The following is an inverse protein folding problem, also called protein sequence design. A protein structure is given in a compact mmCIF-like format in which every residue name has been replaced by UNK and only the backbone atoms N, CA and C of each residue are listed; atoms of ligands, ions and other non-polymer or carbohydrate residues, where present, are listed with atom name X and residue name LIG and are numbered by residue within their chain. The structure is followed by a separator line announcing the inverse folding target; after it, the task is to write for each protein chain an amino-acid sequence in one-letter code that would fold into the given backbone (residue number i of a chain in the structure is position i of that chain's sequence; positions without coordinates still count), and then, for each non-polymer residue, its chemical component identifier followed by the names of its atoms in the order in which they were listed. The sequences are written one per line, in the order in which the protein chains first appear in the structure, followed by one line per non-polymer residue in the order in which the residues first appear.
data_IF_893576942832
#
_entry.id   IF_893576942832
#
_cell.length_a   1.000
_cell.length_b   1.000
_cell.length_c   1.000
_cell.angle_alpha   90.00
_cell.angle_beta   90.00
_cell.angle_gamma   90.00
#
_symmetry.space_group_name_H-M   'P 1'
#
loop_
_entity.id
_entity.type
_entity.pdbx_description
1 polymer ?
#
# COMPACT_ATOMS: atom_id res chain seq x y z
N UNK A 1 17.18 13.12 4.72
CA UNK A 1 16.33 12.52 5.64
C UNK A 1 15.36 11.43 5.05
N UNK A 2 15.28 10.96 3.57
CA UNK A 2 14.26 10.15 2.80
C UNK A 2 14.58 8.33 3.54
N UNK A 3 15.85 8.05 3.49
CA UNK A 3 16.22 6.91 3.48
C UNK A 3 16.42 6.34 4.59
N UNK A 4 16.06 7.17 6.36
CA UNK A 4 15.74 6.34 7.32
C UNK A 4 14.32 5.72 7.62
N UNK A 5 13.42 6.46 7.12
CA UNK A 5 11.91 6.16 7.48
C UNK A 5 11.63 4.66 6.10
N UNK A 6 12.21 4.96 5.11
CA UNK A 6 12.34 3.29 4.37
C UNK A 6 12.51 2.25 5.02
N UNK A 7 13.88 2.13 5.72
CA UNK A 7 13.88 0.90 6.33
C UNK A 7 13.32 0.82 7.85
N UNK A 8 12.68 1.84 8.67
CA UNK A 8 12.35 1.60 9.43
C UNK A 8 10.78 0.85 9.38
N UNK A 9 9.96 1.26 8.34
CA UNK A 9 8.56 0.77 8.16
C UNK A 9 8.73 -0.35 8.22
N UNK A 10 9.66 -1.27 7.39
CA UNK A 10 9.67 -2.67 7.25
C UNK A 10 10.42 -3.53 8.52
N UNK A 11 10.88 -2.71 9.39
CA UNK A 11 11.62 -3.36 10.83
C UNK A 11 10.10 -3.05 11.62
N UNK A 12 9.60 -2.11 12.07
CA UNK A 12 8.83 -1.78 12.71
C UNK A 12 7.06 -2.44 12.36
N UNK A 13 7.16 -2.82 11.36
CA UNK A 13 5.98 -3.94 10.63
C UNK A 13 6.07 -5.02 11.26
N UNK A 14 7.39 -5.11 11.59
CA UNK A 14 7.75 -7.20 12.25
C UNK A 14 7.60 -7.29 13.70
N UNK A 15 7.95 -6.20 14.29
CA UNK A 15 7.34 -6.17 15.75
C UNK A 15 5.84 -5.96 16.59
N UNK A 16 5.40 -5.42 15.24
CA UNK A 16 3.52 -5.04 15.69
C UNK A 16 2.72 -5.86 15.78
N UNK A 17 1.65 -6.38 16.87
CA UNK A 17 0.44 -7.10 16.65
C UNK A 17 -0.41 -7.38 15.29
N UNK A 18 -0.52 -8.46 15.74
CA UNK A 18 -1.73 -9.01 14.56
C UNK A 18 -3.17 -7.64 14.50
N UNK A 19 -3.15 -7.11 15.48
CA UNK A 19 -4.46 -6.17 15.70
C UNK A 19 -3.74 -5.31 15.07
N UNK A 20 -3.15 -4.71 15.85
CA UNK A 20 -2.30 -3.23 14.90
C UNK A 20 -2.05 -3.23 13.86
N UNK A 21 -1.91 -4.06 12.97
CA UNK A 21 -1.30 -4.70 11.60
C UNK A 21 -3.08 -4.13 10.83
N UNK A 22 -3.52 -4.99 11.13
CA UNK A 22 -4.69 -4.77 10.51
C UNK A 22 -5.47 -3.36 10.43
N UNK A 23 -5.72 -2.97 12.13
CA UNK A 23 -5.45 -1.17 12.06
C UNK A 23 -5.44 -0.44 11.17
N UNK A 24 -3.83 -0.39 11.32
CA UNK A 24 -2.49 0.41 10.58
C UNK A 24 -3.16 -0.15 8.50
N UNK A 25 -3.38 -1.25 8.09
CA UNK A 25 -3.96 -1.26 6.65
C UNK A 25 -5.27 -0.66 6.16
N UNK A 26 -6.07 -0.37 7.22
CA UNK A 26 -7.38 -0.12 6.88
C UNK A 26 -7.03 1.93 7.18
N UNK A 27 -6.44 1.94 8.22
CA UNK A 27 -6.14 3.61 8.29
C UNK A 27 -4.90 4.20 7.33
N UNK A 28 -4.12 3.20 6.15
CA UNK A 28 -3.31 3.58 5.31
C UNK A 28 -4.29 3.89 3.85
N UNK A 29 -4.67 3.29 3.80
CA UNK A 29 -5.62 2.84 2.47
C UNK A 29 -6.95 3.82 2.75
N UNK A 30 -7.18 4.43 4.01
CA UNK A 30 -8.34 5.80 4.35
C UNK A 30 -7.55 6.92 3.66
N UNK A 31 -6.09 7.09 4.36
CA UNK A 31 -5.31 8.26 4.04
C UNK A 31 -4.85 8.54 2.78
N UNK A 32 -4.87 7.53 2.08
CA UNK A 32 -4.23 7.71 0.56
C UNK A 32 -5.58 8.83 -0.21
N UNK A 33 -6.87 8.89 0.15
CA UNK A 33 -7.72 9.49 -0.60
C UNK A 33 -8.09 10.57 -0.02
N UNK A 34 -7.53 11.12 1.82
CA UNK A 34 -7.53 12.27 2.41
C UNK A 34 -6.32 12.62 1.97
N UNK A 35 -5.06 12.14 1.70
CA UNK A 35 -3.88 13.42 1.53
C UNK A 35 -3.40 14.24 0.20
N UNK A 36 -3.71 15.39 0.53
CA UNK A 36 -3.59 16.64 -0.26
C UNK A 36 -2.10 16.69 -1.03
N UNK A 37 -1.46 15.97 -0.86
CA UNK A 37 0.12 16.61 -1.55
C UNK A 37 0.46 15.28 -2.27
N UNK A 38 1.16 15.39 -3.60
CA UNK A 38 1.47 13.94 -4.11
C UNK A 38 2.47 13.36 -3.83
N UNK A 39 3.65 13.99 -2.78
CA UNK A 39 4.95 13.25 -2.05
C UNK A 39 4.33 12.39 -1.10
N UNK A 40 3.53 13.03 -0.12
CA UNK A 40 2.94 11.92 1.39
C UNK A 40 2.12 10.57 0.54
N UNK A 41 1.54 11.09 -0.82
CA UNK A 41 0.83 9.97 -1.30
C UNK A 41 1.75 8.69 -2.01
N UNK A 42 2.65 9.38 -2.73
CA UNK A 42 3.88 8.12 -3.21
C UNK A 42 4.37 7.48 -2.24
N UNK A 43 5.05 8.60 -1.17
CA UNK A 43 5.39 7.62 0.23
C UNK A 43 4.52 6.39 1.03
N UNK A 44 3.30 6.64 1.00
CA UNK A 44 2.57 5.30 1.48
C UNK A 44 2.32 4.92 0.08
N UNK A 45 2.26 5.15 -0.53
CA UNK A 45 1.79 3.71 -1.58
C UNK A 45 3.56 2.37 -1.65
N UNK A 46 4.49 3.23 -1.51
CA UNK A 46 5.60 2.76 -1.46
C UNK A 46 6.10 1.58 -0.05
N UNK A 47 4.56 2.02 1.19
CA UNK A 47 4.74 1.69 2.15
C UNK A 47 3.93 0.33 2.36
N UNK A 48 2.43 0.55 1.79
CA UNK A 48 2.01 -0.67 1.27
C UNK A 48 2.37 -1.42 0.31
N UNK A 49 3.25 -0.81 -0.22
CA UNK A 49 3.75 -2.30 -1.57
C UNK A 49 4.62 -3.10 -0.78
N UNK A 50 5.80 -2.61 0.25
CA UNK A 50 6.68 -3.13 1.20
C UNK A 50 5.74 -3.88 1.91
N UNK A 51 4.59 -3.62 2.85
CA UNK A 51 3.73 -4.34 3.68
C UNK A 51 2.94 -5.45 3.40
N UNK A 52 2.52 -5.36 1.93
CA UNK A 52 1.99 -6.14 1.13
C UNK A 52 3.08 -6.99 0.31
N UNK A 53 4.12 -7.11 0.54
CA UNK A 53 5.40 -8.08 0.58
C UNK A 53 5.91 -8.74 0.90
N UNK A 54 5.28 -8.13 2.50
CA UNK A 54 5.73 -9.29 3.82
C UNK A 54 4.52 -10.61 4.02
N UNK A 55 3.27 -9.57 4.31
CA UNK A 55 1.76 -9.81 4.34
C UNK A 55 1.46 -10.41 3.14
N UNK A 56 1.34 -10.39 1.75
CA UNK A 56 0.69 -11.14 1.34
C UNK A 56 1.65 -12.47 0.62
N UNK A 57 0.88 -13.28 0.54
CA UNK A 57 -0.77 -13.26 -0.07
C UNK A 57 -1.25 -14.14 1.02
N UNK A 58 -0.93 -13.99 2.43
CA UNK A 58 -1.86 -14.64 3.89
C UNK A 58 -2.33 -13.72 4.75
N UNK A 59 -1.99 -12.64 5.02
CA UNK A 59 -2.97 -11.91 6.10
C UNK A 59 -2.73 -10.33 5.45
N UNK A 60 -2.96 -10.46 3.77
CA UNK A 60 -3.63 -9.13 3.36
C UNK A 60 -4.43 -9.52 2.04
N UNK A 61 -5.04 -10.43 1.92
CA UNK A 61 -6.17 -10.67 0.74
C UNK A 61 -6.68 -9.95 0.26
N UNK A 62 -7.25 -8.75 1.59
CA UNK A 62 -8.77 -7.48 0.95
C UNK A 62 -7.93 -6.67 0.25
N UNK A 63 -6.79 -6.47 0.41
CA UNK A 63 -5.71 -4.92 -0.31
C UNK A 63 -6.11 -4.59 -1.72
N UNK A 64 -6.55 -5.62 -2.91
CA UNK A 64 -6.96 -5.28 -4.37
C UNK A 64 -8.34 -5.44 -4.44
N UNK A 65 -9.17 -6.15 -3.51
CA UNK A 65 -10.31 -6.01 -3.44
C UNK A 65 -10.64 -4.66 -3.04
N UNK A 66 -10.13 -3.91 -2.13
CA UNK A 66 -10.29 -2.82 -1.41
C UNK A 66 -9.98 -1.76 -2.67
N UNK A 67 -8.37 -1.88 -3.13
CA UNK A 67 -8.51 -0.57 -3.97
C UNK A 67 -9.01 -0.84 -5.11
N UNK A 68 -9.57 -2.14 -5.56
CA UNK A 68 -10.46 -1.54 -7.02
C UNK A 68 -11.74 -1.44 -6.60
N UNK A 69 -12.41 -1.53 -5.52
CA UNK A 69 -13.73 -0.70 -4.67
C UNK A 69 -13.17 0.87 -4.92
N UNK A 70 -12.35 0.93 -4.59
CA UNK A 70 -11.84 2.73 -4.18
C UNK A 70 -11.71 3.57 -5.60
N UNK A 71 -10.96 2.48 -6.39
CA UNK A 71 -10.96 3.08 -8.04
C UNK A 71 -11.99 2.71 -8.52
N UNK A 72 -13.37 2.10 -8.47
CA UNK A 72 -14.22 1.79 -9.12
C UNK A 72 -14.86 3.25 -8.56
N UNK A 73 -15.31 3.49 -7.15
CA UNK A 73 -15.93 4.83 -7.33
C UNK A 73 -14.94 5.85 -7.29
N UNK A 74 -13.82 6.09 -7.27
CA UNK A 74 -13.53 7.04 -7.70
C UNK A 74 -13.26 7.79 -9.45
N UNK A 75 -13.71 6.35 -10.25
CA UNK A 75 -14.17 6.65 -11.49
C UNK A 75 -15.12 7.25 -12.20
N UNK A 76 -16.09 6.90 -11.54
CA UNK A 76 -17.69 7.77 -11.55
C UNK A 76 -18.16 8.94 -10.91
N UNK A 77 -16.91 9.78 -10.72
CA UNK A 77 -17.09 10.76 -10.20
C UNK A 77 -15.88 11.67 -10.85
N UNK A 78 -16.46 12.69 -12.02
CA UNK A 78 -15.90 13.34 -12.96
C UNK A 78 -14.63 14.39 -12.47
N UNK A 79 -14.86 14.43 -11.27
CA UNK A 79 -13.59 15.04 -10.30
C UNK A 79 -12.39 14.65 -10.10
N UNK A 80 -12.16 13.29 -10.30
CA UNK A 80 -11.02 12.29 -9.56
C UNK A 80 -10.15 11.92 -10.15
N UNK A 81 -9.53 12.44 -11.32
CA UNK A 81 -8.35 12.09 -12.16
C UNK A 81 -7.21 12.19 -11.55
N UNK A 82 -6.83 12.89 -10.20
CA UNK A 82 -6.00 12.69 -9.73
C UNK A 82 -5.57 11.73 -8.67
N UNK A 83 -7.23 11.49 -7.71
CA UNK A 83 -7.30 10.48 -6.96
C UNK A 83 -6.95 9.05 -7.10
N UNK A 84 -7.71 8.98 -8.75
CA UNK A 84 -7.39 7.35 -10.02
C UNK A 84 -5.86 7.38 -10.09
N UNK A 85 -5.58 8.06 -10.68
CA UNK A 85 -3.85 7.92 -10.44
C UNK A 85 -3.16 7.72 -9.48
N UNK A 86 -3.74 7.94 -8.19
CA UNK A 86 -3.17 7.55 -6.94
C UNK A 86 -3.39 6.60 -6.50
N UNK A 87 -4.55 5.98 -6.85
CA UNK A 87 -4.82 4.55 -6.29
C UNK A 87 -4.49 3.47 -7.70
N UNK A 88 -4.13 3.65 -8.41
CA UNK A 88 -3.40 3.17 -9.61
C UNK A 88 -1.93 3.31 -9.38
N UNK A 89 -1.35 4.16 -8.96
CA UNK A 89 0.03 4.37 -8.52
C UNK A 89 0.66 3.18 -7.57
N UNK A 90 -0.56 3.34 -6.39
CA UNK A 90 -0.47 2.31 -5.10
C UNK A 90 -0.21 1.02 -5.93
N UNK A 91 -1.61 0.28 -6.60
CA UNK A 91 -1.72 -0.87 -7.31
C UNK A 91 0.08 -1.21 -8.21
N UNK A 92 0.64 -0.30 -8.88
CA UNK A 92 1.75 -0.15 -9.63
C UNK A 92 2.80 -0.70 -8.30
N UNK A 93 2.92 0.64 -7.69
CA UNK A 93 4.18 0.13 -6.30
C UNK A 93 3.49 -1.83 -5.59
N UNK A 94 2.16 -1.85 -5.66
CA UNK A 94 2.18 -3.39 -4.83
C UNK A 94 2.82 -4.38 -5.79
N UNK A 95 1.98 -4.58 -7.15
CA UNK A 95 2.62 -5.12 -7.89
C UNK A 95 3.78 -5.12 -8.44
N UNK A 96 4.77 -4.48 -8.22
CA UNK A 96 6.14 -3.96 -8.61
C UNK A 96 6.71 -4.58 -7.57
N UNK A 97 6.16 -4.69 -6.41
CA UNK A 97 7.18 -5.00 -4.79
C UNK A 97 7.08 -6.70 -4.94
N UNK A 98 5.77 -7.26 -5.38
CA UNK A 98 5.43 -8.42 -5.40
C UNK A 98 5.86 -9.24 -6.46
N UNK A 99 6.16 -8.50 -7.64
CA UNK A 99 6.83 -9.28 -8.61
C UNK A 99 8.14 -8.89 -8.62
N UNK A 100 8.91 -8.13 -7.30
CA UNK A 100 10.48 -7.79 -7.03
C UNK A 100 10.93 -9.18 -6.02
N UNK A 101 9.61 -9.93 -5.25
CA UNK A 101 9.83 -10.89 -4.79
C UNK A 101 10.41 -11.71 -5.37
N UNK A 102 11.75 -11.88 -5.87
CA UNK A 102 12.95 -13.44 -6.09
C UNK A 102 12.25 -14.08 -5.21
N UNK A 103 12.15 -15.57 -5.99
CA UNK A 103 11.88 -16.50 -5.18
C UNK A 103 12.87 -16.72 -4.16
N UNK A 104 12.27 -17.41 -2.93
CA UNK A 104 12.71 -18.02 -2.06
C UNK A 104 14.13 -19.25 -2.70
N UNK A 105 15.40 -18.86 -2.28
CA UNK A 105 16.12 -20.11 -2.54
C UNK A 105 15.50 -21.32 -1.74
N UNK A 106 14.70 -22.44 -2.94
CA UNK A 106 14.41 -23.28 -2.39
C UNK A 106 15.63 -24.42 -1.32
N UNK A 107 15.58 -24.47 -0.67
CA UNK A 107 16.37 -25.07 0.54
C UNK A 107 16.03 -26.30 0.51
#
# INVERSE_FOLDING_TARGET
AGITLKHGCSKFWKDLSGEEKTHLKSELLDKIEAVSTDGVAVHLSLCIGRIARTDFPGQWQELFPRLMQKLGQTSNNSLCDVATKRILYVLHCVIKELASKRLPVAR
#
